data_IF_717608570700
#
_entry.id   IF_717608570700
#
_cell.length_a   1.000
_cell.length_b   1.000
_cell.length_c   1.000
_cell.angle_alpha   90.00
_cell.angle_beta   90.00
_cell.angle_gamma   90.00
#
_symmetry.space_group_name_H-M   'P 1'
#
loop_
_entity.id
_entity.type
_entity.pdbx_description
1 polymer ?
#
# COMPACT_ATOMS: atom_id res chain seq x y z
N UNK A 1 9.81 8.10 14.77
CA UNK A 1 8.62 9.01 14.49
C UNK A 1 7.64 9.16 15.42
N UNK A 2 6.69 10.02 15.29
CA UNK A 2 5.62 10.18 16.62
C UNK A 2 4.39 9.71 15.69
N UNK A 3 3.95 8.69 16.24
CA UNK A 3 3.27 8.04 15.88
C UNK A 3 1.46 8.07 15.75
N UNK A 4 1.66 9.09 16.50
CA UNK A 4 0.12 9.77 16.66
C UNK A 4 -0.18 11.09 15.78
N UNK A 5 0.69 11.66 15.53
CA UNK A 5 1.03 12.45 14.71
C UNK A 5 0.86 12.01 13.16
N UNK A 6 1.66 10.95 12.68
CA UNK A 6 1.45 10.07 11.84
C UNK A 6 0.13 9.73 11.52
N UNK A 7 -0.62 9.09 12.11
CA UNK A 7 -2.06 8.74 12.17
C UNK A 7 -2.76 9.68 11.89
N UNK A 8 -2.77 10.77 12.21
CA UNK A 8 -3.46 11.47 12.21
C UNK A 8 -3.65 12.11 10.64
N UNK A 9 -1.73 12.48 10.60
CA UNK A 9 -1.55 13.31 8.64
C UNK A 9 -2.18 12.30 8.24
N UNK A 10 -1.87 10.84 8.13
CA UNK A 10 -2.81 9.64 7.08
C UNK A 10 -4.26 9.80 6.86
N UNK A 11 -4.49 10.05 8.16
CA UNK A 11 -6.29 10.13 8.16
C UNK A 11 -6.92 11.19 7.41
N UNK A 12 -5.71 12.56 7.62
CA UNK A 12 -5.81 13.80 7.30
C UNK A 12 -6.01 13.49 5.16
N UNK A 13 -5.00 12.72 5.34
CA UNK A 13 -4.50 12.56 3.53
C UNK A 13 -5.70 11.38 2.82
N UNK A 14 -6.48 10.49 3.84
CA UNK A 14 -7.12 9.89 3.30
C UNK A 14 -8.50 10.51 3.18
N UNK A 15 -8.99 11.02 4.17
CA UNK A 15 -9.71 11.91 3.87
C UNK A 15 -10.11 12.97 2.68
N UNK A 16 -8.86 14.02 2.44
CA UNK A 16 -9.02 14.84 1.15
C UNK A 16 -9.06 13.92 0.08
N UNK A 17 -8.21 12.23 0.08
CA UNK A 17 -8.64 11.94 -1.54
C UNK A 17 -9.69 11.33 -1.68
N UNK A 18 -10.67 10.58 -0.45
CA UNK A 18 -11.36 9.56 -0.67
C UNK A 18 -12.61 9.84 0.00
N UNK A 19 -12.24 10.93 1.17
CA UNK A 19 -13.19 11.32 1.93
C UNK A 19 -14.58 10.73 2.32
N UNK A 20 -15.86 10.62 0.77
CA UNK A 20 -17.27 10.26 0.96
C UNK A 20 -17.23 8.75 0.55
N UNK A 21 -15.90 8.43 -0.16
CA UNK A 21 -16.36 7.18 -0.87
C UNK A 21 -15.37 7.57 -2.30
N UNK A 22 -14.92 6.37 -2.64
CA UNK A 22 -14.60 6.00 -3.87
C UNK A 22 -15.71 5.48 -4.83
N UNK A 23 -16.52 6.54 -5.86
CA UNK A 23 -17.46 6.27 -6.37
C UNK A 23 -17.18 5.36 -7.81
N UNK A 24 -16.00 5.67 -8.43
CA UNK A 24 -15.63 4.84 -9.43
C UNK A 24 -15.47 3.20 -9.14
N UNK A 25 -14.86 2.94 -7.84
CA UNK A 25 -14.76 1.64 -7.15
C UNK A 25 -15.98 1.06 -6.71
N UNK A 26 -16.94 2.19 -6.47
CA UNK A 26 -18.38 1.75 -5.80
C UNK A 26 -19.15 1.21 -6.92
N UNK A 27 -18.98 1.27 -8.19
CA UNK A 27 -19.69 1.21 -9.48
C UNK A 27 -19.40 0.05 -10.08
N UNK A 28 -17.69 -0.53 -9.94
CA UNK A 28 -17.32 -1.30 -10.41
C UNK A 28 -17.30 -2.54 -10.16
N UNK A 29 -16.98 -2.49 -8.72
CA UNK A 29 -16.93 -3.48 -7.87
C UNK A 29 -17.70 -4.23 -6.73
N UNK A 30 -17.74 -5.23 -6.51
CA UNK A 30 -18.50 -5.73 -5.41
C UNK A 30 -18.18 -5.55 -3.87
N UNK A 31 -18.67 -5.11 -2.78
CA UNK A 31 -18.29 -5.65 -1.19
C UNK A 31 -17.75 -6.57 -1.45
N UNK A 32 -17.99 -7.81 -1.79
CA UNK A 32 -17.55 -9.33 -1.51
C UNK A 32 -16.18 -9.57 -2.73
N UNK A 33 -15.95 -8.62 -3.51
CA UNK A 33 -14.57 -8.84 -3.89
C UNK A 33 -13.19 -8.75 -3.94
N UNK A 34 -12.44 -9.85 -3.92
CA UNK A 34 -11.46 -10.30 -3.27
C UNK A 34 -10.16 -10.18 -4.21
N UNK A 35 -9.12 -9.35 -3.67
CA UNK A 35 -7.97 -9.17 -5.05
C UNK A 35 -6.58 -8.94 -4.54
N UNK A 36 -5.15 -9.37 -5.31
CA UNK A 36 -4.14 -9.40 -4.64
C UNK A 36 -3.60 -8.23 -5.79
N UNK A 37 -2.65 -7.74 -5.03
CA UNK A 37 -1.66 -6.86 -5.92
C UNK A 37 -0.55 -6.39 -5.48
N UNK A 38 0.43 -5.81 -6.05
CA UNK A 38 1.83 -5.87 -6.26
C UNK A 38 2.61 -4.57 -6.06
N UNK A 39 3.53 -4.05 -4.90
CA UNK A 39 4.04 -2.30 -5.42
C UNK A 39 5.67 -3.04 -6.13
N UNK A 40 5.29 -2.57 -7.16
CA UNK A 40 6.36 -2.83 -8.01
C UNK A 40 7.49 -1.49 -8.55
N UNK A 41 8.71 -1.52 -8.14
CA UNK A 41 9.53 -0.36 -8.49
C UNK A 41 9.56 0.25 -9.78
N UNK A 42 9.61 1.06 -9.87
CA UNK A 42 9.40 1.76 -11.15
C UNK A 42 10.86 2.89 -11.69
N UNK A 43 11.45 2.96 -10.47
CA UNK A 43 12.78 3.83 -10.61
C UNK A 43 13.85 2.86 -9.68
N UNK A 44 15.28 2.87 -9.50
CA UNK A 44 16.26 2.30 -9.19
C UNK A 44 16.39 3.41 -7.37
N UNK A 45 16.12 3.11 -6.36
CA UNK A 45 16.35 3.54 -5.57
C UNK A 45 16.43 3.10 -3.86
N UNK A 46 16.34 3.68 -2.69
CA UNK A 46 16.17 3.45 -1.54
C UNK A 46 14.72 3.25 -1.06
N UNK A 47 14.89 1.80 -0.57
CA UNK A 47 13.43 1.56 -0.19
C UNK A 47 12.83 2.12 1.11
N UNK A 48 11.85 3.15 1.13
CA UNK A 48 11.53 3.55 2.37
C UNK A 48 10.13 3.92 3.06
N UNK A 49 9.85 3.80 4.44
CA UNK A 49 8.54 3.68 4.40
C UNK A 49 7.76 2.70 4.54
N UNK A 50 7.92 1.30 4.54
CA UNK A 50 7.53 0.28 4.06
C UNK A 50 6.44 -0.14 5.25
N UNK A 51 6.62 0.31 6.39
CA UNK A 51 5.38 0.04 7.59
C UNK A 51 4.20 0.89 7.45
N UNK A 52 4.61 1.95 6.34
CA UNK A 52 2.87 2.71 5.64
C UNK A 52 1.81 2.46 5.29
N UNK A 53 2.40 1.17 4.52
CA UNK A 53 1.27 0.48 3.64
C UNK A 53 0.14 -0.54 4.73
N UNK A 54 0.57 -0.65 5.92
CA UNK A 54 -0.59 -1.56 6.56
C UNK A 54 -0.89 -0.77 7.36
N UNK A 55 -0.35 0.17 7.87
CA UNK A 55 -1.03 1.53 8.55
C UNK A 55 -2.01 1.82 7.93
N UNK A 56 -1.87 2.44 6.67
CA UNK A 56 -3.44 3.12 5.73
C UNK A 56 -4.18 2.18 5.42
N UNK A 57 -3.69 0.71 5.10
CA UNK A 57 -5.15 -0.01 4.67
C UNK A 57 -5.76 -0.61 6.01
N UNK A 58 -5.10 -0.68 7.36
CA UNK A 58 -5.97 -0.67 8.88
C UNK A 58 -6.49 0.29 8.86
N UNK A 59 -6.39 1.63 8.02
CA UNK A 59 -7.35 2.85 8.46
C UNK A 59 -8.39 2.77 7.11
N UNK A 60 -8.35 2.17 6.40
CA UNK A 60 -9.57 2.40 5.32
C UNK A 60 -9.98 1.26 5.43
N UNK A 61 -9.78 0.16 5.90
CA UNK A 61 -10.61 -1.20 5.99
C UNK A 61 -10.55 -1.60 7.49
N UNK A 62 -11.29 -2.80 7.89
CA UNK A 62 -11.13 -3.85 9.37
C UNK A 62 -9.93 -3.88 9.67
N UNK A 63 -9.38 -4.24 10.80
CA UNK A 63 -8.41 -4.57 11.08
C UNK A 63 -8.28 -6.24 10.49
N UNK A 64 -7.28 -6.41 10.19
CA UNK A 64 -6.92 -7.86 9.52
C UNK A 64 -7.71 -8.24 8.26
N UNK A 65 -8.00 -6.90 7.81
CA UNK A 65 -8.80 -7.46 6.48
C UNK A 65 -7.79 -7.68 5.20
N UNK A 66 -6.67 -7.48 4.83
CA UNK A 66 -5.13 -7.37 4.31
C UNK A 66 -4.21 -7.89 4.78
N UNK A 67 -3.83 -8.87 4.52
CA UNK A 67 -2.32 -9.60 4.38
C UNK A 67 -1.14 -8.43 3.97
N UNK A 68 -0.13 -8.90 4.47
CA UNK A 68 0.82 -7.59 3.70
C UNK A 68 2.44 -9.05 3.54
N UNK A 69 2.77 -8.92 2.76
CA UNK A 69 4.07 -9.66 2.76
C UNK A 69 5.61 -8.77 2.24
N UNK A 70 6.18 -8.09 3.26
CA UNK A 70 7.58 -7.46 2.39
C UNK A 70 8.45 -8.31 2.04
N UNK A 71 9.02 -7.68 0.80
CA UNK A 71 9.69 -8.84 0.13
C UNK A 71 11.34 -8.39 0.02
N UNK A 72 11.56 -6.93 0.60
CA UNK A 72 12.59 -6.29 0.85
C UNK A 72 12.70 -5.44 1.78
N UNK A 73 13.72 -5.33 2.49
CA UNK A 73 14.58 -4.55 3.56
C UNK A 73 14.15 -3.20 3.66
N UNK A 74 13.69 -2.44 4.28
CA UNK A 74 13.36 -0.74 4.27
C UNK A 74 15.21 -0.70 4.67
N UNK A 75 15.40 0.47 3.99
CA UNK A 75 16.68 1.18 3.95
C UNK A 75 17.57 0.45 2.76
N UNK A 76 16.71 -0.88 2.08
CA UNK A 76 17.74 -0.86 0.73
C UNK A 76 17.50 -0.70 -0.17
N UNK A 77 18.91 -0.24 -0.80
CA UNK A 77 18.62 0.11 -2.72
C UNK A 77 18.69 -1.21 -3.38
N UNK A 78 17.54 -0.33 -4.03
CA UNK A 78 16.98 -1.71 -5.11
C UNK A 78 17.17 -0.66 -6.41
N UNK A 79 16.93 -2.08 -6.98
CA UNK A 79 17.24 -1.76 -8.85
C UNK A 79 15.73 -2.23 -9.83
N UNK A 80 15.46 -1.18 -10.58
CA UNK A 80 14.53 -1.25 -11.21
C UNK A 80 14.98 -2.46 -12.23
N UNK A 81 13.92 -3.59 -12.39
CA UNK A 81 14.09 -4.57 -13.05
C UNK A 81 12.89 -4.34 -14.33
N UNK A 82 13.15 -4.63 -15.51
CA UNK A 82 13.08 -4.29 -16.61
C UNK A 82 11.74 -5.34 -17.37
N UNK A 83 10.71 -5.02 -16.70
CA UNK A 83 9.65 -5.55 -16.98
C UNK A 83 9.27 -7.23 -17.78
N UNK A 84 9.71 -8.40 -16.92
CA UNK A 84 10.01 -9.70 -17.17
C UNK A 84 8.95 -10.10 -15.85
N UNK A 85 8.74 -11.81 -15.99
CA UNK A 85 7.63 -12.36 -14.85
C UNK A 85 8.39 -12.30 -13.54
N UNK A 86 9.70 -11.27 -13.35
CA UNK A 86 10.75 -11.32 -12.25
C UNK A 86 10.92 -9.69 -11.66
N UNK A 87 9.47 -9.11 -11.34
CA UNK A 87 9.36 -8.17 -10.84
C UNK A 87 10.29 -8.19 -9.53
N UNK A 88 11.06 -7.04 -9.27
CA UNK A 88 11.21 -7.03 -7.25
C UNK A 88 10.11 -6.25 -7.09
N UNK A 89 9.04 -7.51 -6.71
CA UNK A 89 7.71 -7.02 -5.47
C UNK A 89 8.41 -6.53 -4.30
N UNK A 90 7.84 -5.79 -4.34
CA UNK A 90 8.21 -5.16 -2.66
C UNK A 90 7.36 -5.44 -1.90
N UNK A 91 6.03 -5.69 -1.87
CA UNK A 91 5.03 -6.02 -1.24
C UNK A 91 3.98 -6.38 -1.86
N UNK A 92 3.26 -7.54 -1.35
CA UNK A 92 2.16 -8.28 -1.92
C UNK A 92 1.74 -8.15 -0.67
N UNK A 93 -0.13 -8.05 -1.33
CA UNK A 93 -1.17 -8.13 -0.26
C UNK A 93 -2.00 -8.68 -0.77
N UNK A 94 -3.14 -9.27 -0.14
CA UNK A 94 -4.38 -10.38 -0.22
C UNK A 94 -5.36 -10.39 0.98
#
# INVERSE_FOLDING_TARGET
MNYLQLKKALSDFLNEDIGRGDQSVATIFSQTDISEGEFLLKEDGVICGLFLAPMIYHLLGEEGAVHFEVLVSEGSFQKKERLLPESVDLLKFY
#
